data_IF_528356326834
#
_entry.id   IF_528356326834
#
_cell.length_a   1.000
_cell.length_b   1.000
_cell.length_c   1.000
_cell.angle_alpha   90.00
_cell.angle_beta   90.00
_cell.angle_gamma   90.00
#
_symmetry.space_group_name_H-M   'P 1'
#
loop_
_entity.id
_entity.type
_entity.pdbx_description
1 polymer ?
#
# COMPACT_ATOMS: atom_id res chain seq x y z
N UNK A 1 10.97 42.04 -17.74
CA UNK A 1 10.03 41.55 -16.91
C UNK A 1 9.89 40.12 -16.97
N UNK A 2 9.89 39.20 -18.07
CA UNK A 2 10.10 37.53 -18.36
C UNK A 2 11.37 37.18 -17.16
N UNK A 3 12.23 37.91 -17.33
CA UNK A 3 13.89 37.47 -16.82
C UNK A 3 13.87 37.31 -14.89
N UNK A 4 12.68 38.07 -14.59
CA UNK A 4 12.62 38.18 -13.03
C UNK A 4 11.67 36.72 -12.72
N UNK A 5 10.48 36.67 -14.25
CA UNK A 5 9.74 35.54 -13.15
C UNK A 5 10.49 34.42 -13.75
N UNK A 6 11.68 33.80 -14.28
CA UNK A 6 12.24 32.90 -15.22
C UNK A 6 12.75 32.73 -13.12
N UNK A 7 13.69 33.16 -12.96
CA UNK A 7 14.72 33.31 -11.51
C UNK A 7 13.44 32.87 -10.65
N UNK A 8 11.82 33.62 -10.34
CA UNK A 8 11.56 33.40 -9.54
C UNK A 8 10.79 31.49 -9.15
N UNK A 9 10.55 31.34 -10.61
CA UNK A 9 10.29 30.06 -11.32
C UNK A 9 11.52 28.78 -10.96
N UNK A 10 12.69 28.97 -10.86
CA UNK A 10 13.98 28.36 -10.92
C UNK A 10 13.92 28.20 -9.08
N UNK A 11 13.99 28.99 -8.33
CA UNK A 11 14.04 29.40 -6.97
C UNK A 11 13.04 28.66 -5.93
N UNK A 12 11.72 28.67 -6.63
CA UNK A 12 10.30 27.93 -6.23
C UNK A 12 10.94 26.55 -6.81
N UNK A 13 11.67 25.95 -7.63
CA UNK A 13 11.57 24.44 -7.99
C UNK A 13 12.27 24.17 -6.82
N UNK A 14 13.62 24.88 -6.85
CA UNK A 14 14.83 24.41 -6.03
C UNK A 14 14.56 24.07 -4.25
N UNK A 15 13.43 25.10 -3.95
CA UNK A 15 12.79 25.23 -2.49
C UNK A 15 12.12 23.99 -2.35
N UNK A 16 11.24 23.33 -3.18
CA UNK A 16 10.20 22.41 -3.46
C UNK A 16 11.13 21.16 -3.51
N UNK A 17 12.16 21.21 -4.29
CA UNK A 17 13.21 19.70 -4.27
C UNK A 17 13.93 19.51 -2.61
N UNK A 18 14.29 21.14 -1.93
CA UNK A 18 15.16 20.42 -0.55
C UNK A 18 14.54 20.41 0.50
N UNK A 19 12.95 20.94 0.14
CA UNK A 19 12.42 20.80 1.68
C UNK A 19 11.65 19.45 1.63
N UNK A 20 12.19 18.23 0.61
CA UNK A 20 11.82 17.25 0.28
C UNK A 20 10.19 17.23 -0.02
N UNK A 21 10.70 17.62 -1.35
CA UNK A 21 9.55 17.36 -2.61
C UNK A 21 9.05 15.72 -2.29
N UNK A 22 8.35 15.09 -1.57
CA UNK A 22 7.29 14.37 -1.85
C UNK A 22 6.28 14.85 -2.13
N UNK A 23 6.32 14.87 -3.98
CA UNK A 23 5.28 14.59 -4.95
C UNK A 23 4.71 13.56 -3.75
N UNK A 24 3.72 13.41 -3.60
CA UNK A 24 2.67 12.25 -3.03
C UNK A 24 2.10 11.80 -4.48
N UNK A 25 3.86 10.59 -4.80
CA UNK A 25 3.31 9.54 -5.81
C UNK A 25 2.33 9.17 -5.90
N UNK A 26 1.47 9.03 -6.11
CA UNK A 26 0.24 8.28 -6.76
C UNK A 26 1.18 7.06 -6.98
N UNK A 27 1.72 6.54 -6.68
CA UNK A 27 2.37 5.28 -6.58
C UNK A 27 0.76 4.82 -5.68
N UNK A 28 0.14 4.11 -6.74
CA UNK A 28 -0.40 2.87 -5.80
C UNK A 28 0.30 2.13 -4.81
N UNK A 29 1.19 2.26 -4.16
CA UNK A 29 1.07 1.41 -3.19
C UNK A 29 -0.34 1.82 -2.40
N UNK A 30 -0.78 1.19 -2.57
CA UNK A 30 -2.10 0.73 -2.18
C UNK A 30 -0.89 0.70 -0.26
N UNK A 31 -1.27 0.93 0.23
CA UNK A 31 -0.95 0.62 1.69
C UNK A 31 -1.97 -0.18 1.80
N UNK A 32 -1.60 -1.48 1.65
CA UNK A 32 -1.99 -3.16 2.25
C UNK A 32 -1.29 -2.95 3.66
N UNK A 33 -2.77 -2.79 4.21
CA UNK A 33 -3.22 -2.09 5.35
C UNK A 33 -2.89 -3.78 5.83
N UNK A 34 -1.36 -4.23 6.34
CA UNK A 34 -1.08 -5.69 6.44
C UNK A 34 -1.89 -6.01 8.01
N UNK A 35 -2.89 -6.77 7.72
CA UNK A 35 -4.03 -7.16 8.50
C UNK A 35 -3.24 -7.78 9.41
N UNK A 36 -3.33 -7.46 10.88
CA UNK A 36 -2.22 -7.77 11.56
C UNK A 36 -2.45 -9.10 11.89
N UNK A 37 -1.36 -10.19 12.04
CA UNK A 37 -1.38 -11.70 12.22
C UNK A 37 -2.17 -12.32 13.32
N UNK A 38 -2.77 -11.80 13.43
CA UNK A 38 -4.08 -12.21 15.22
C UNK A 38 -5.31 -11.57 14.18
N UNK A 39 -5.34 -11.22 13.36
CA UNK A 39 -6.59 -11.06 12.60
C UNK A 39 -7.04 -12.01 12.10
N UNK A 40 -8.44 -12.02 12.70
CA UNK A 40 -9.71 -13.32 11.98
C UNK A 40 -10.09 -12.84 10.54
N UNK A 41 -9.91 -13.58 9.59
CA UNK A 41 -10.09 -13.58 8.25
C UNK A 41 -10.99 -15.08 7.84
N UNK A 42 -11.95 -15.24 7.13
CA UNK A 42 -12.66 -15.96 6.32
C UNK A 42 -12.41 -16.64 5.68
N UNK A 43 -12.33 -18.41 6.01
CA UNK A 43 -12.06 -18.98 4.66
C UNK A 43 -13.18 -19.25 3.59
N UNK A 44 -12.25 -18.98 2.05
CA UNK A 44 -13.02 -18.75 1.00
C UNK A 44 -14.18 -20.13 0.93
N UNK A 45 -13.66 -21.21 1.33
CA UNK A 45 -14.19 -22.63 0.69
C UNK A 45 -15.42 -22.92 1.91
N UNK A 46 -14.94 -22.67 3.43
CA UNK A 46 -15.77 -23.33 3.87
C UNK A 46 -16.23 -22.33 5.19
N UNK A 47 -16.40 -21.19 5.29
CA UNK A 47 -16.44 -19.82 5.87
C UNK A 47 -15.84 -20.16 7.22
N UNK A 48 -15.05 -21.06 8.10
CA UNK A 48 -14.08 -20.62 8.98
C UNK A 48 -13.57 -19.87 9.42
N UNK A 49 -13.58 -18.77 10.12
CA UNK A 49 -12.43 -18.01 10.84
C UNK A 49 -11.29 -18.24 11.26
N UNK A 50 -10.23 -17.94 10.54
CA UNK A 50 -8.79 -18.44 11.34
C UNK A 50 -7.54 -17.07 11.20
N UNK A 51 -7.01 -17.01 11.83
CA UNK A 51 -6.04 -15.51 12.00
C UNK A 51 -5.05 -15.86 10.70
N UNK A 52 -4.82 -14.60 10.21
CA UNK A 52 -3.64 -13.99 9.21
C UNK A 52 -2.76 -15.36 9.06
N UNK A 53 -1.87 -15.07 10.43
CA UNK A 53 -0.95 -15.53 10.50
C UNK A 53 -1.17 -17.30 10.29
N UNK A 54 -2.54 -18.37 10.65
CA UNK A 54 -2.67 -19.58 10.52
C UNK A 54 -3.22 -19.79 9.18
N UNK A 55 -3.58 -19.16 8.50
CA UNK A 55 -4.21 -19.11 7.05
C UNK A 55 -3.62 -19.05 6.08
N UNK A 56 -3.92 -19.98 4.94
CA UNK A 56 -2.82 -19.99 3.79
C UNK A 56 -3.41 -18.71 2.38
N UNK A 57 -2.69 -18.01 1.86
CA UNK A 57 -3.07 -17.14 0.89
C UNK A 57 -2.74 -17.58 -0.44
N UNK A 58 -3.78 -17.82 -1.49
CA UNK A 58 -3.99 -18.07 -2.76
C UNK A 58 -4.52 -17.45 -3.72
N UNK A 59 -3.63 -16.49 -4.14
CA UNK A 59 -4.16 -15.79 -5.14
C UNK A 59 -5.04 -14.05 -4.66
N UNK A 60 -4.94 -13.72 -3.29
CA UNK A 60 -5.25 -13.12 -2.56
C UNK A 60 -6.70 -12.94 -2.03
N UNK A 61 -6.78 -15.04 -1.39
CA UNK A 61 -7.69 -15.55 -0.96
C UNK A 61 -7.36 -16.34 1.00
N UNK A 62 -8.19 -16.01 1.40
CA UNK A 62 -7.69 -17.08 2.87
C UNK A 62 -7.92 -18.19 3.07
N UNK A 63 -7.62 -18.61 3.20
CA UNK A 63 -7.86 -20.51 3.69
C UNK A 63 -7.26 -20.95 4.71
N UNK A 64 -8.14 -21.94 4.98
CA UNK A 64 -8.13 -22.71 6.63
C UNK A 64 -6.95 -23.61 6.74
N UNK A 65 -7.09 -24.71 5.50
CA UNK A 65 -6.44 -25.60 5.63
C UNK A 65 -5.53 -25.85 3.98
N UNK A 66 -4.40 -26.64 4.23
CA UNK A 66 -4.44 -27.27 2.44
C UNK A 66 -5.60 -27.86 1.74
N UNK A 67 -6.24 -28.54 2.95
CA UNK A 67 -7.38 -28.95 1.80
C UNK A 67 -8.39 -28.14 1.81
N UNK A 68 -8.19 -26.84 2.04
CA UNK A 68 -9.33 -25.93 1.49
C UNK A 68 -8.66 -25.02 0.76
N UNK A 69 -7.19 -25.11 0.76
CA UNK A 69 -6.68 -23.85 -0.68
C UNK A 69 -6.54 -25.14 -2.26
N UNK A 70 -6.86 -25.81 -1.87
CA UNK A 70 -7.14 -27.16 -3.48
C UNK A 70 -8.63 -27.12 -4.00
#
# INVERSE_FOLDING_TARGET
>A
MILKLLIFAIAGVMIYKFFGGKLPSISKSASEKKLDDDTLVECEKCGTYVTVKESIIVHGKYYCSKECSV
#
